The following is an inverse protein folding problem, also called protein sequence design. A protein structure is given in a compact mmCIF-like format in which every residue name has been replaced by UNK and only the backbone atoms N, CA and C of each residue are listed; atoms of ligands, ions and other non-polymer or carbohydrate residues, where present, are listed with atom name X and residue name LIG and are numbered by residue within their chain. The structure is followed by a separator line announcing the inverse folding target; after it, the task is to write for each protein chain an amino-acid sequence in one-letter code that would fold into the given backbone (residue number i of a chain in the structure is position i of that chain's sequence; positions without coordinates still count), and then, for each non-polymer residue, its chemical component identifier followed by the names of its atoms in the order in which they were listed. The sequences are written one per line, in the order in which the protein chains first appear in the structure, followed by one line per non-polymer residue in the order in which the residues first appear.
data_IF_520263549895
#
_entry.id   IF_520263549895
#
_cell.length_a   1.000
_cell.length_b   1.000
_cell.length_c   1.000
_cell.angle_alpha   90.00
_cell.angle_beta   90.00
_cell.angle_gamma   90.00
#
_symmetry.space_group_name_H-M   'P 1'
#
loop_
_entity.id
_entity.type
_entity.pdbx_description
1 polymer ?
#
# COMPACT_ATOMS: atom_id res chain seq x y z
N UNK A 1 -11.71 6.41 -8.72
CA UNK A 1 -11.63 7.22 -9.81
C UNK A 1 -11.20 9.25 -9.36
N UNK A 2 -11.71 9.67 -8.75
CA UNK A 2 -10.70 10.85 -7.97
C UNK A 2 -9.22 10.65 -8.22
N UNK A 3 -8.58 9.71 -7.83
CA UNK A 3 -6.93 9.46 -7.68
C UNK A 3 -6.26 9.12 -9.16
N UNK A 4 -7.34 8.45 -9.90
CA UNK A 4 -6.83 8.22 -11.11
C UNK A 4 -6.99 9.34 -12.22
N UNK A 5 -7.61 10.10 -11.98
CA UNK A 5 -8.05 11.40 -12.58
C UNK A 5 -6.71 12.50 -12.26
N UNK A 6 -6.48 12.85 -10.77
CA UNK A 6 -5.44 13.44 -10.56
C UNK A 6 -3.65 12.49 -11.09
N UNK A 7 -4.10 11.60 -11.14
CA UNK A 7 -2.93 10.30 -11.70
C UNK A 7 -2.95 11.07 -12.82
N UNK A 8 -4.11 10.71 -14.30
CA UNK A 8 -3.53 11.25 -15.25
C UNK A 8 -3.45 12.71 -15.70
N UNK A 9 -3.60 13.53 -14.87
CA UNK A 9 -3.21 15.31 -15.01
C UNK A 9 -1.44 15.06 -14.61
N UNK A 10 -1.12 14.41 -13.58
CA UNK A 10 0.34 14.44 -13.92
C UNK A 10 1.34 14.22 -14.67
N UNK A 11 0.63 13.36 -15.78
CA UNK A 11 1.05 12.73 -16.28
C UNK A 11 1.68 11.04 -15.54
N UNK A 12 1.42 10.90 -14.82
CA UNK A 12 2.18 9.67 -13.71
C UNK A 12 1.55 8.24 -14.68
N UNK A 13 2.82 7.32 -14.44
CA UNK A 13 2.39 5.88 -14.91
C UNK A 13 1.66 4.91 -14.40
N UNK A 14 0.60 4.57 -14.30
CA UNK A 14 -0.54 3.80 -13.65
C UNK A 14 -0.82 2.58 -14.08
N UNK A 15 -1.07 1.55 -12.95
CA UNK A 15 -1.38 -0.05 -13.15
C UNK A 15 -2.26 -0.15 -11.92
N UNK A 16 -3.44 0.56 -12.11
CA UNK A 16 -4.48 -0.18 -11.40
C UNK A 16 -4.85 -0.94 -11.88
N UNK A 17 -5.11 -2.52 -11.04
CA UNK A 17 -5.86 -3.35 -11.29
C UNK A 17 -6.82 -3.95 -10.28
N UNK A 18 -8.21 -3.84 -10.39
CA UNK A 18 -9.36 -4.04 -9.47
C UNK A 18 -9.95 -5.50 -9.71
N UNK A 19 -9.75 -6.22 -9.00
CA UNK A 19 -10.88 -7.21 -8.71
C UNK A 19 -12.25 -7.03 -8.28
N UNK A 20 -13.15 -7.39 -8.64
CA UNK A 20 -14.33 -7.00 -8.11
C UNK A 20 -14.93 -8.45 -7.58
N UNK A 21 -15.23 -8.58 -6.60
CA UNK A 21 -16.41 -9.63 -6.05
C UNK A 21 -17.66 -9.57 -6.08
N UNK A 22 -18.44 -9.51 -6.47
CA UNK A 22 -20.12 -9.50 -6.12
C UNK A 22 -20.62 -11.01 -5.98
N UNK A 23 -21.32 -10.74 -4.97
CA UNK A 23 -22.29 -12.30 -4.96
C UNK A 23 -23.16 -12.78 -5.91
N UNK A 24 -22.58 -13.78 -6.54
CA UNK A 24 -22.73 -14.92 -7.79
C UNK A 24 -22.13 -14.53 -9.22
N UNK A 25 -20.36 -13.72 -9.10
CA UNK A 25 -19.97 -13.63 -9.83
C UNK A 25 -18.79 -12.97 -9.98
N UNK A 26 -17.74 -12.59 -10.90
CA UNK A 26 -16.81 -11.37 -11.36
C UNK A 26 -18.10 -10.87 -12.53
N UNK A 27 -18.45 -9.43 -12.07
CA UNK A 27 -19.31 -8.80 -12.89
C UNK A 27 -17.94 -7.78 -13.13
N UNK A 28 -18.60 -7.99 -14.87
CA UNK A 28 -17.35 -7.11 -15.48
C UNK A 28 -18.33 -5.69 -15.44
N UNK A 29 -18.48 -4.64 -15.01
CA UNK A 29 -18.72 -3.66 -15.29
C UNK A 29 -17.47 -2.63 -15.29
N UNK A 30 -17.59 -2.52 -16.86
CA UNK A 30 -16.68 -1.52 -17.07
C UNK A 30 -16.99 0.25 -16.57
N UNK A 31 -18.33 0.19 -16.60
CA UNK A 31 -19.67 1.46 -15.93
C UNK A 31 -19.03 1.41 -14.51
N UNK A 32 -19.06 0.65 -13.76
CA UNK A 32 -18.50 1.27 -12.19
C UNK A 32 -17.15 2.38 -12.39
N UNK A 33 -16.14 1.78 -12.92
CA UNK A 33 -14.79 2.54 -13.02
C UNK A 33 -14.24 3.72 -14.60
N UNK A 34 -15.02 4.21 -15.01
CA UNK A 34 -14.84 4.70 -16.58
C UNK A 34 -13.48 5.44 -16.44
N UNK A 35 -12.44 4.83 -16.75
CA UNK A 35 -11.55 5.44 -16.53
C UNK A 35 -10.26 4.31 -17.39
N UNK A 36 -9.49 5.33 -18.49
CA UNK A 36 -9.01 4.39 -18.87
C UNK A 36 -7.30 3.42 -18.20
N UNK A 37 -7.04 4.38 -16.94
CA UNK A 37 -6.10 3.47 -16.35
C UNK A 37 -6.35 2.42 -15.49
N UNK A 38 -7.90 2.09 -15.44
CA UNK A 38 -8.19 1.36 -14.61
C UNK A 38 -8.67 0.11 -15.03
N UNK A 39 -7.84 -1.06 -14.71
CA UNK A 39 -8.11 -2.40 -15.11
C UNK A 39 -9.02 -3.32 -14.55
N UNK A 40 -10.70 -3.25 -15.04
CA UNK A 40 -11.02 -4.42 -14.17
C UNK A 40 -10.18 -6.00 -14.36
N UNK A 41 -10.06 -6.69 -13.71
CA UNK A 41 -9.48 -7.86 -13.78
C UNK A 41 -10.72 -9.12 -13.25
N UNK A 42 -10.39 -10.39 -14.09
CA UNK A 42 -11.33 -11.42 -13.89
C UNK A 42 -11.27 -12.21 -12.82
N UNK A 43 -9.68 -12.44 -12.54
CA UNK A 43 -9.03 -13.27 -11.79
C UNK A 43 -8.39 -12.39 -10.75
N UNK A 44 -8.43 -13.00 -9.44
CA UNK A 44 -7.23 -12.19 -8.57
C UNK A 44 -5.74 -12.81 -8.77
N UNK A 45 -4.90 -11.64 -8.93
CA UNK A 45 -3.67 -12.04 -9.25
C UNK A 45 -3.22 -12.89 -8.27
N UNK A 46 -2.44 -14.14 -8.21
CA UNK A 46 -1.49 -14.82 -7.57
C UNK A 46 -0.19 -14.03 -6.52
N UNK A 47 0.13 -14.73 -5.65
CA UNK A 47 0.30 -13.70 -4.54
C UNK A 47 2.24 -13.39 -5.10
N UNK A 48 2.49 -13.66 -5.98
CA UNK A 48 3.68 -13.77 -6.73
C UNK A 48 4.11 -12.66 -7.54
N UNK A 49 2.49 -12.24 -8.40
CA UNK A 49 2.16 -11.30 -9.16
C UNK A 49 1.91 -10.54 -8.46
N UNK A 50 1.73 -10.53 -8.07
CA UNK A 50 1.27 -9.23 -6.47
C UNK A 50 2.46 -8.22 -6.01
N UNK A 51 3.40 -9.15 -5.59
CA UNK A 51 4.65 -8.55 -5.60
C UNK A 51 5.91 -7.98 -6.45
N UNK A 52 5.87 -8.74 -7.61
CA UNK A 52 6.50 -8.38 -8.33
C UNK A 52 6.02 -6.84 -9.08
N UNK A 53 4.51 -6.73 -9.07
CA UNK A 53 3.90 -5.72 -9.09
C UNK A 53 4.07 -4.71 -8.20
N UNK A 54 4.08 -4.73 -6.74
CA UNK A 54 4.67 -4.00 -6.06
C UNK A 54 6.21 -3.59 -6.01
N UNK A 55 7.06 -4.68 -6.16
CA UNK A 55 8.78 -4.41 -6.65
C UNK A 55 8.95 -3.23 -7.39
N UNK A 56 8.51 -3.62 -8.58
CA UNK A 56 8.49 -2.72 -9.98
C UNK A 56 8.09 -1.12 -9.91
N UNK A 57 7.05 -0.96 -9.01
CA UNK A 57 6.24 0.45 -8.81
C UNK A 57 7.10 1.20 -8.01
N UNK A 58 6.97 2.13 -7.94
CA UNK A 58 7.91 3.46 -7.03
C UNK A 58 7.22 3.75 -6.17
N UNK A 59 5.69 3.95 -6.15
CA UNK A 59 4.62 4.17 -4.98
C UNK A 59 4.01 3.27 -5.08
N UNK A 60 3.34 2.51 -3.80
CA UNK A 60 2.26 2.10 -3.63
C UNK A 60 1.22 2.90 -3.00
N UNK A 61 -0.21 2.03 -3.33
CA UNK A 61 -1.67 2.86 -2.95
C UNK A 61 -2.11 1.57 -1.89
N UNK A 62 -2.89 1.96 -0.86
CA UNK A 62 -3.66 1.28 0.19
C UNK A 62 -4.50 1.60 0.09
N UNK A 63 -6.06 1.84 0.20
CA UNK A 63 -7.46 2.16 0.17
C UNK A 63 -7.68 1.30 1.40
N UNK A 64 -7.83 2.08 2.78
CA UNK A 64 -8.26 0.88 3.76
C UNK A 64 -9.45 0.61 2.98
N UNK A 65 -9.82 -0.54 3.23
CA UNK A 65 -11.24 -0.95 3.44
C UNK A 65 -12.28 -0.97 4.46
N UNK A 66 -13.06 0.25 4.43
CA UNK A 66 -14.32 0.10 5.68
C UNK A 66 -14.35 -1.08 6.62
N UNK A 67 -14.60 -2.13 6.15
CA UNK A 67 -15.41 -3.63 6.85
C UNK A 67 -13.66 -4.37 7.48
N UNK A 68 -12.17 -3.66 7.16
CA UNK A 68 -11.23 -4.32 7.86
C UNK A 68 -10.95 -3.18 8.77
N UNK A 69 -10.70 -3.59 10.01
CA UNK A 69 -9.61 -2.91 11.35
C UNK A 69 -8.63 -3.22 11.54
N UNK A 70 -7.98 -3.73 10.43
CA UNK A 70 -6.41 -4.10 10.91
C UNK A 70 -5.39 -3.42 9.71
N UNK A 71 -4.54 -3.36 9.80
CA UNK A 71 -3.38 -3.05 8.88
C UNK A 71 -3.71 -3.90 7.14
N UNK A 72 -3.26 -3.68 6.00
CA UNK A 72 -2.91 -4.26 5.19
C UNK A 72 -1.43 -4.74 4.87
N UNK A 73 -1.34 -5.48 3.77
CA UNK A 73 0.21 -5.71 3.86
C UNK A 73 0.77 -4.55 3.34
N UNK A 74 0.21 -3.55 2.68
CA UNK A 74 0.58 -2.57 1.81
C UNK A 74 1.84 -1.99 2.33
N UNK A 75 1.81 -1.59 3.72
CA UNK A 75 2.86 -0.74 4.60
C UNK A 75 3.92 -1.33 4.47
N UNK A 76 3.71 -2.62 5.46
CA UNK A 76 5.16 -3.48 5.03
C UNK A 76 5.78 -4.28 4.06
N UNK A 77 5.28 -3.89 2.54
CA UNK A 77 6.11 -4.31 1.57
C UNK A 77 6.31 -2.56 0.78
N UNK A 78 5.34 -1.36 1.30
CA UNK A 78 6.31 -0.38 0.79
C UNK A 78 7.89 -0.34 2.35
N UNK A 79 7.91 -0.87 2.73
CA UNK A 79 8.90 -1.01 4.04
C UNK A 79 9.95 -1.77 3.41
N UNK A 80 9.72 -2.90 2.71
CA UNK A 80 10.56 -3.48 2.44
C UNK A 80 10.78 -3.68 1.25
N UNK A 81 10.17 -3.02 0.35
CA UNK A 81 10.96 -3.16 -0.84
C UNK A 81 11.20 -1.23 -0.98
N UNK A 82 11.28 -0.46 0.11
CA UNK A 82 11.24 1.41 0.11
C UNK A 82 11.20 1.87 -1.09
N UNK A 83 9.77 1.63 -0.98
CA UNK A 83 8.98 2.06 -1.87
C UNK A 83 7.90 3.73 -1.15
N UNK A 84 7.45 4.30 -1.54
CA UNK A 84 6.32 5.31 -1.02
C UNK A 84 5.41 4.55 -1.15
N UNK A 85 4.58 5.05 0.02
CA UNK A 85 3.04 4.69 0.21
C UNK A 85 2.22 6.03 0.44
N UNK A 86 0.89 5.60 -0.33
CA UNK A 86 -0.05 6.38 -0.39
C UNK A 86 -0.67 5.46 0.44
N UNK A 87 -1.64 5.95 1.84
CA UNK A 87 -2.91 5.35 2.32
C UNK A 87 -3.67 6.36 2.45
N UNK A 88 -5.12 5.56 2.70
CA UNK A 88 -6.15 6.24 3.57
C UNK A 88 -5.73 5.60 5.29
N UNK A 89 -5.52 4.80 5.34
CA UNK A 89 -5.29 4.44 6.88
C UNK A 89 -4.52 5.28 8.05
N UNK A 90 -5.05 5.89 8.83
CA UNK A 90 -4.20 6.91 9.36
C UNK A 90 -3.42 6.23 10.58
N UNK A 91 -4.02 4.79 10.82
CA UNK A 91 -3.23 3.93 11.99
C UNK A 91 -1.66 3.74 10.94
N UNK A 92 -1.31 3.94 10.07
CA UNK A 92 -0.34 3.84 10.15
C UNK A 92 0.83 4.62 10.28
N UNK A 93 0.64 5.89 10.30
CA UNK A 93 1.29 7.11 10.85
C UNK A 93 1.93 6.78 12.46
N UNK A 94 1.19 6.11 13.01
CA UNK A 94 1.73 5.55 14.29
C UNK A 94 2.64 4.45 14.09
N UNK A 95 2.95 4.08 13.27
CA UNK A 95 4.28 2.78 13.49
C UNK A 95 5.39 3.68 13.29
N UNK A 96 6.44 3.15 13.61
CA UNK A 96 8.03 4.04 13.96
C UNK A 96 8.54 3.49 12.73
N UNK A 97 7.98 3.34 11.66
CA UNK A 97 8.66 3.15 10.26
C UNK A 97 7.94 4.38 9.57
N UNK A 98 6.80 4.62 10.20
CA UNK A 98 6.62 6.17 9.05
C UNK A 98 7.32 7.46 9.28
N UNK A 99 7.43 7.77 8.40
CA UNK A 99 7.87 9.00 7.83
C UNK A 99 6.81 9.92 6.46
N UNK A 100 7.18 11.28 6.50
CA UNK A 100 5.79 11.70 5.77
C UNK A 100 6.78 11.65 4.59
N UNK A 101 7.93 11.92 4.10
CA UNK A 101 8.44 11.78 2.68
C UNK A 101 8.26 10.28 2.34
N UNK A 102 8.07 8.98 2.66
CA UNK A 102 7.61 7.95 2.68
C UNK A 102 6.05 7.59 2.74
N UNK A 103 5.28 7.81 3.21
CA UNK A 103 4.18 7.49 3.85
C UNK A 103 3.22 8.98 3.59
N UNK A 104 2.50 8.74 2.83
CA UNK A 104 1.27 9.86 2.27
C UNK A 104 0.12 9.66 3.07
N UNK A 105 -0.54 10.03 4.14
CA UNK A 105 -1.95 9.79 4.38
C UNK A 105 -2.95 10.78 3.87
N UNK A 106 -3.53 10.05 2.91
CA UNK A 106 -4.15 10.46 2.36
C UNK A 106 -5.77 10.90 2.65
N UNK A 107 -6.70 11.79 2.95
CA UNK A 107 -7.90 11.91 3.45
C UNK A 107 -9.16 11.19 2.63
N UNK A 108 -8.93 10.82 1.22
CA UNK A 108 -9.68 10.50 0.02
C UNK A 108 -10.55 11.50 -0.56
N UNK A 109 -9.89 12.66 -0.37
CA UNK A 109 -10.98 13.96 -1.20
C UNK A 109 -10.05 15.62 -1.29
N UNK A 110 -9.26 15.77 -0.50
CA UNK A 110 -8.17 16.42 -1.16
C UNK A 110 -6.75 15.93 -1.64
N UNK A 111 -5.87 16.61 -2.73
CA UNK A 111 -4.74 16.30 -2.98
C UNK A 111 -3.29 17.46 -2.44
N UNK A 112 -3.98 17.65 -1.71
CA UNK A 112 -3.05 18.86 -0.77
C UNK A 112 -1.94 18.46 0.02
N UNK A 113 -0.88 18.75 -0.41
CA UNK A 113 1.09 18.07 -0.07
C UNK A 113 1.21 17.01 -0.80
N UNK A 114 0.50 16.39 -1.79
CA UNK A 114 0.90 15.38 -2.79
C UNK A 114 1.68 15.59 -3.50
N UNK A 115 1.81 16.50 -4.42
CA UNK A 115 2.59 17.15 -5.19
C UNK A 115 4.13 17.11 -4.18
N UNK A 116 4.16 17.86 -3.16
CA UNK A 116 5.61 17.74 -2.16
C UNK A 116 5.76 16.54 -2.03
N UNK A 117 4.53 15.69 -1.31
CA UNK A 117 5.54 14.62 -1.59
C UNK A 117 5.83 13.32 -2.35
N UNK A 118 5.51 13.66 -3.73
CA UNK A 118 5.69 12.88 -4.61
C UNK A 118 7.19 13.50 -5.01
N UNK A 119 7.46 14.55 -4.87
CA UNK A 119 8.69 15.20 -5.23
C UNK A 119 9.97 15.13 -4.43
N UNK A 120 9.37 14.81 -2.87
CA UNK A 120 10.29 14.60 -2.03
C UNK A 120 11.27 13.31 -2.06
N UNK A 121 12.20 13.60 -1.52
CA UNK A 121 13.56 11.77 -2.00
C UNK A 121 12.40 10.97 -0.92
N UNK A 122 12.92 9.49 -0.98
CA UNK A 122 12.88 8.77 -0.06
C UNK A 122 13.36 8.78 0.96
N UNK A 123 12.92 8.89 2.64
CA UNK A 123 13.49 8.77 3.59
C UNK A 123 14.22 7.33 4.11
N UNK A 124 15.64 7.20 4.45
CA UNK A 124 16.48 6.03 4.81
C UNK A 124 15.91 5.26 5.74
N UNK A 125 14.72 4.37 6.27
CA UNK A 125 14.80 3.93 7.53
C UNK A 125 15.35 2.80 8.12
N UNK A 126 15.71 2.79 9.38
CA UNK A 126 16.89 2.58 9.98
C UNK A 126 16.27 0.86 9.81
N UNK A 127 17.48 -0.06 9.05
CA UNK A 127 17.62 -1.63 9.05
C UNK A 127 17.31 -2.26 9.90
N UNK A 128 17.24 -2.04 10.96
CA UNK A 128 16.34 -2.89 12.08
C UNK A 128 15.44 -2.68 12.71
N UNK A 129 14.59 -1.77 12.14
CA UNK A 129 13.11 -1.33 11.79
C UNK A 129 12.70 -1.89 10.49
N UNK A 130 13.12 -2.49 9.45
CA UNK A 130 12.77 -2.61 8.37
C UNK A 130 13.07 -4.41 8.73
N UNK A 131 14.32 -4.96 9.27
CA UNK A 131 14.02 -6.37 9.85
C UNK A 131 12.96 -6.59 10.85
N UNK A 132 12.63 -6.02 11.82
CA UNK A 132 11.61 -6.12 12.67
C UNK A 132 10.40 -6.37 12.47
N UNK A 133 9.69 -5.59 11.17
CA UNK A 133 8.56 -6.16 9.98
C UNK A 133 8.84 -6.94 9.02
N UNK A 134 10.03 -7.81 9.15
CA UNK A 134 10.66 -8.64 7.61
C UNK A 134 9.49 -10.40 7.85
N UNK A 135 8.85 -10.22 7.48
CA UNK A 135 8.45 -11.95 7.29
C UNK A 135 9.07 -12.83 7.50
N UNK A 136 10.26 -12.54 7.41
CA UNK A 136 11.08 -13.96 8.56
C UNK A 136 11.69 -13.58 9.85
N UNK A 137 11.66 -12.38 10.34
CA UNK A 137 11.48 -11.88 11.82
C UNK A 137 9.99 -12.28 12.43
N UNK A 138 8.83 -12.27 11.55
CA UNK A 138 7.80 -12.09 11.77
C UNK A 138 7.12 -13.57 12.43
N UNK A 139 7.54 -14.41 11.01
CA UNK A 139 7.23 -15.84 11.45
C UNK A 139 8.31 -16.31 12.86
N UNK A 140 9.63 -16.11 12.57
CA UNK A 140 10.28 -16.83 13.60
C UNK A 140 9.68 -16.02 15.13
N UNK A 141 9.51 -14.81 15.11
CA UNK A 141 8.29 -14.35 16.21
C UNK A 141 7.08 -15.07 16.74
N UNK A 142 6.74 -15.45 15.59
CA UNK A 142 5.31 -16.47 15.69
C UNK A 142 5.28 -17.83 16.22
N UNK A 143 6.82 -18.15 15.97
CA UNK A 143 7.06 -19.94 16.26
C UNK A 143 8.02 -19.62 17.41
N UNK A 144 8.35 -18.31 17.82
CA UNK A 144 9.72 -18.52 19.24
C UNK A 144 10.78 -18.66 18.27
N UNK A 145 10.96 -18.67 17.51
CA UNK A 145 12.57 -19.43 16.77
C UNK A 145 13.31 -18.01 17.02
N UNK A 146 14.53 -17.95 18.12
CA UNK A 146 15.81 -17.03 18.14
C UNK A 146 16.43 -17.19 16.47
N UNK A 147 17.20 -15.81 16.42
CA UNK A 147 17.08 -14.45 17.06
C UNK A 147 16.15 -14.15 16.36
N UNK A 148 14.80 -13.33 16.99
CA UNK A 148 13.88 -12.67 16.72
C UNK A 148 13.68 -11.64 17.22
N UNK A 149 13.26 -10.44 16.59
CA UNK A 149 12.72 -9.15 17.32
C UNK A 149 11.27 -8.72 17.51
N UNK A 150 11.29 -8.84 19.01
CA UNK A 150 9.28 -8.24 19.38
C UNK A 150 8.87 -7.43 18.64
N UNK A 151 7.89 -7.99 18.01
CA UNK A 151 7.04 -6.92 17.19
C UNK A 151 5.91 -6.13 18.22
N UNK A 152 5.77 -5.02 18.59
CA UNK A 152 5.12 -4.22 19.00
C UNK A 152 4.47 -3.41 18.15
N UNK A 153 3.09 -3.70 18.43
CA UNK A 153 2.38 -3.14 17.54
C UNK A 153 1.57 -1.88 18.49
N UNK A 154 1.11 -0.47 17.41
CA UNK A 154 0.60 0.28 18.14
C UNK A 154 -0.76 0.57 19.20
N UNK A 155 -0.42 1.36 20.13
CA UNK A 155 -1.80 0.88 20.81
C UNK A 155 -3.19 1.87 20.28
N UNK A 156 -4.28 0.87 20.20
CA UNK A 156 -5.17 1.25 19.35
C UNK A 156 -5.80 2.81 19.76
#
# INVERSE_FOLDING_TARGET
MRFAQYAQAKGLKTNFAIYHIHDGGVAEHPTLYPHPSIHPIRHSKDFRANLLDAMHSRILLDFKNPDHKGMSFRPFEALGYRKKLITTNPETAKYDFYHPNNIHIWDGKTFDGLDEFLAAPYHEIDPAIREKYSFGNWIRYVLNIEPHQKIVLPNP
#
